data_IF_763021195751
#
_entry.id   IF_763021195751
#
_cell.length_a   1.000
_cell.length_b   1.000
_cell.length_c   1.000
_cell.angle_alpha   90.00
_cell.angle_beta   90.00
_cell.angle_gamma   90.00
#
_symmetry.space_group_name_H-M   'P 1'
#
loop_
_entity.id
_entity.type
_entity.pdbx_description
1 polymer ?
#
# COMPACT_ATOMS: atom_id res chain seq x y z
N UNK A 1 0.69 -3.31 27.56
CA UNK A 1 -0.71 -2.75 27.75
C UNK A 1 -1.21 -2.33 26.39
N UNK A 2 -2.41 -1.65 26.73
CA UNK A 2 -3.22 -1.37 25.46
C UNK A 2 -2.87 0.01 25.21
N UNK A 3 -3.00 0.02 23.52
CA UNK A 3 -2.85 1.65 23.10
C UNK A 3 -3.94 2.24 23.79
N UNK A 4 -3.66 3.41 24.08
CA UNK A 4 -4.23 4.38 24.86
C UNK A 4 -3.87 5.83 24.13
N UNK A 5 -4.76 6.91 24.89
CA UNK A 5 -3.89 8.25 24.89
C UNK A 5 -2.93 8.40 25.92
N UNK A 6 -3.46 7.56 26.95
CA UNK A 6 -2.04 7.84 28.15
C UNK A 6 -0.90 6.68 28.07
N UNK A 7 -0.95 5.66 27.22
CA UNK A 7 -0.01 4.52 27.34
C UNK A 7 0.71 4.77 25.64
N UNK A 8 0.06 5.57 24.49
CA UNK A 8 1.01 5.90 23.46
C UNK A 8 1.94 6.22 23.60
N UNK A 9 3.09 6.11 22.63
CA UNK A 9 4.54 6.30 22.50
C UNK A 9 4.75 7.63 22.33
N UNK A 10 3.68 8.87 21.67
CA UNK A 10 3.69 9.92 21.34
C UNK A 10 2.32 9.99 21.50
N UNK A 11 2.16 11.59 21.85
CA UNK A 11 1.03 12.42 22.44
C UNK A 11 0.29 12.61 20.52
N UNK A 12 0.89 12.58 19.35
CA UNK A 12 0.39 12.43 18.26
C UNK A 12 -0.08 11.60 17.97
N UNK A 13 -0.21 10.01 18.29
CA UNK A 13 -1.17 8.65 18.17
C UNK A 13 -1.57 8.53 19.02
N UNK A 14 -1.83 9.31 20.28
CA UNK A 14 -2.58 8.88 21.88
C UNK A 14 -3.32 9.97 21.70
N UNK A 15 -3.25 11.12 22.54
CA UNK A 15 -3.67 12.93 22.90
C UNK A 15 -4.61 13.09 21.82
N UNK A 16 -3.52 13.19 20.53
CA UNK A 16 -4.03 13.93 19.42
C UNK A 16 -4.44 13.02 18.16
N UNK A 17 -4.61 11.84 18.55
CA UNK A 17 -4.62 10.82 17.55
C UNK A 17 -5.91 11.19 16.58
N UNK A 18 -6.87 11.95 17.43
CA UNK A 18 -8.74 11.99 16.32
C UNK A 18 -8.09 13.38 15.73
N UNK A 19 -7.04 13.93 16.29
CA UNK A 19 -6.89 15.66 15.23
C UNK A 19 -5.85 14.92 13.91
N UNK A 20 -4.88 14.12 14.18
CA UNK A 20 -4.43 13.31 13.18
C UNK A 20 -4.89 12.22 12.32
N UNK A 21 -6.10 11.94 12.79
CA UNK A 21 -6.67 10.46 11.53
C UNK A 21 -6.75 11.24 9.91
N UNK A 22 -7.05 11.90 9.58
CA UNK A 22 -6.86 12.11 8.45
C UNK A 22 -5.36 12.06 7.34
N UNK A 23 -4.37 12.23 8.23
CA UNK A 23 -3.16 11.41 8.07
C UNK A 23 -2.47 10.34 7.81
N UNK A 24 -3.44 8.92 8.46
CA UNK A 24 -2.94 7.73 8.93
C UNK A 24 -3.10 7.14 7.11
N UNK A 25 -3.88 7.64 6.18
CA UNK A 25 -3.90 7.13 5.20
C UNK A 25 -2.90 6.81 4.45
N UNK A 26 -1.99 8.41 4.60
CA UNK A 26 -0.31 8.71 4.20
C UNK A 26 0.24 8.01 4.84
N UNK A 27 0.58 8.55 6.14
CA UNK A 27 1.42 8.36 7.10
C UNK A 27 1.64 7.25 7.62
N UNK A 28 1.06 6.56 8.17
CA UNK A 28 1.26 5.35 8.33
C UNK A 28 1.86 4.47 7.46
N UNK A 29 2.40 3.40 8.49
CA UNK A 29 2.82 2.06 7.54
C UNK A 29 1.94 1.48 6.62
N UNK A 30 0.63 1.03 6.63
CA UNK A 30 -0.71 1.01 5.61
C UNK A 30 -0.12 2.12 4.73
N UNK A 31 0.29 3.40 4.78
CA UNK A 31 0.29 4.76 3.60
C UNK A 31 1.40 4.20 3.06
N UNK A 32 2.48 3.91 3.66
CA UNK A 32 3.71 3.60 3.33
C UNK A 32 3.76 2.68 1.81
N UNK A 33 3.15 1.22 2.71
CA UNK A 33 2.64 -0.38 1.40
C UNK A 33 1.91 0.25 0.68
N UNK A 34 0.40 1.13 0.59
CA UNK A 34 -0.19 0.92 0.13
C UNK A 34 0.34 2.17 -1.34
N UNK A 35 1.30 3.12 -1.08
CA UNK A 35 2.32 3.71 -1.82
C UNK A 35 3.43 3.23 -2.67
N UNK A 36 3.56 2.17 -2.37
CA UNK A 36 4.78 1.05 -2.44
C UNK A 36 4.57 0.02 -3.56
N UNK A 37 2.78 -0.28 -3.28
CA UNK A 37 2.10 -1.23 -4.22
C UNK A 37 1.45 -0.45 -5.37
N UNK A 38 1.14 1.12 -5.24
CA UNK A 38 0.16 1.92 -6.08
C UNK A 38 1.90 2.16 -7.33
N UNK A 39 2.63 2.08 -7.01
CA UNK A 39 4.46 2.69 -7.53
C UNK A 39 4.84 1.19 -8.21
N UNK A 40 4.88 0.17 -7.70
CA UNK A 40 4.85 -1.18 -8.34
C UNK A 40 3.65 -1.28 -8.96
N UNK A 41 2.62 -1.17 -9.42
CA UNK A 41 1.29 -1.41 -10.43
C UNK A 41 1.48 -0.62 -11.22
N UNK A 42 1.43 0.45 -11.39
CA UNK A 42 1.91 1.94 -11.89
C UNK A 42 2.93 1.06 -13.17
N UNK A 43 4.18 1.22 -12.31
CA UNK A 43 5.79 0.58 -13.32
C UNK A 43 5.51 -0.08 -13.98
N UNK A 44 4.79 -1.66 -13.88
CA UNK A 44 4.37 -2.31 -14.17
C UNK A 44 3.22 -2.46 -15.74
N UNK A 45 2.79 -1.69 -15.31
CA UNK A 45 1.72 -1.11 -16.35
C UNK A 45 2.32 -0.19 -17.60
N UNK A 46 3.30 0.42 -17.12
CA UNK A 46 3.84 0.99 -17.67
C UNK A 46 4.79 0.37 -18.97
N UNK A 47 5.46 -0.57 -18.19
CA UNK A 47 6.34 -1.63 -18.85
C UNK A 47 5.87 -2.67 -19.63
N UNK A 48 4.93 -2.50 -19.53
CA UNK A 48 3.62 -3.37 -20.04
C UNK A 48 3.34 -3.23 -21.75
N UNK A 49 2.87 -1.74 -21.30
CA UNK A 49 2.49 -0.99 -21.97
C UNK A 49 3.41 -0.23 -23.15
N UNK A 50 4.79 -0.10 -23.12
CA UNK A 50 5.85 0.34 -23.90
C UNK A 50 6.16 -0.53 -25.23
N UNK A 51 6.03 -0.33 -26.15
CA UNK A 51 6.68 -1.06 -27.08
C UNK A 51 8.05 -1.36 -27.57
N UNK A 52 8.63 -0.45 -26.69
CA UNK A 52 10.44 -0.86 -26.82
C UNK A 52 10.73 -1.69 -25.62
N UNK A 53 9.67 -2.56 -24.96
CA UNK A 53 10.19 -3.39 -24.44
C UNK A 53 9.18 -4.36 -24.10
N UNK A 54 9.91 -5.39 -25.40
CA UNK A 54 9.01 -6.92 -26.13
C UNK A 54 8.82 -7.75 -24.75
N UNK A 55 9.89 -8.14 -23.73
CA UNK A 55 10.18 -8.58 -22.68
C UNK A 55 8.79 -8.73 -21.93
N UNK A 56 7.98 -8.06 -21.59
CA UNK A 56 6.53 -7.74 -20.85
C UNK A 56 5.98 -7.48 -22.24
N UNK A 57 4.79 -8.42 -21.86
CA UNK A 57 4.22 -8.59 -23.30
C UNK A 57 2.69 -7.61 -22.58
N UNK A 58 2.20 -7.33 -23.44
CA UNK A 58 1.07 -6.13 -23.24
C UNK A 58 -0.28 -6.70 -22.62
N UNK A 59 -0.85 -6.03 -21.61
CA UNK A 59 -1.65 -6.70 -20.51
C UNK A 59 -3.06 -6.59 -21.23
N UNK A 60 -4.06 -7.60 -21.25
CA UNK A 60 -5.40 -7.30 -21.45
C UNK A 60 -5.91 -6.56 -20.77
N UNK A 61 -7.13 -6.15 -21.48
CA UNK A 61 -8.21 -4.96 -20.53
C UNK A 61 -8.51 -5.07 -19.13
N UNK A 62 -8.87 -6.54 -18.92
CA UNK A 62 -9.34 -7.36 -17.94
C UNK A 62 -7.69 -7.39 -16.69
N UNK A 63 -6.83 -7.76 -17.36
CA UNK A 63 -5.80 -7.62 -16.45
C UNK A 63 -5.23 -5.99 -15.83
N UNK A 64 -5.44 -4.77 -16.98
CA UNK A 64 -4.86 -3.56 -16.67
C UNK A 64 -6.54 -3.33 -15.15
N UNK A 65 -7.61 -3.85 -15.31
CA UNK A 65 -9.11 -3.51 -14.54
C UNK A 65 -8.62 -3.98 -12.97
N UNK A 66 -7.73 -5.01 -13.10
CA UNK A 66 -7.45 -5.64 -11.81
C UNK A 66 -6.83 -4.68 -11.05
N UNK A 67 -5.55 -4.32 -11.87
CA UNK A 67 -4.65 -4.16 -11.19
C UNK A 67 -4.91 -2.89 -10.84
N UNK A 68 -5.52 -1.77 -11.81
CA UNK A 68 -6.14 -0.45 -11.51
C UNK A 68 -7.02 -0.71 -10.07
N UNK A 69 -7.88 -2.27 -10.05
CA UNK A 69 -8.91 -1.97 -8.79
C UNK A 69 -7.75 -2.03 -7.89
N UNK A 70 -6.57 -3.34 -7.51
CA UNK A 70 -5.99 -3.43 -6.73
C UNK A 70 -5.10 -2.08 -6.41
N UNK A 71 -4.53 -1.29 -6.72
CA UNK A 71 -4.17 0.45 -6.84
C UNK A 71 -4.93 0.97 -6.09
N UNK A 72 -5.97 1.26 -6.67
CA UNK A 72 -7.02 2.57 -5.97
C UNK A 72 -7.60 2.15 -5.15
N UNK A 73 -8.23 0.63 -5.19
CA UNK A 73 -9.17 -0.10 -3.85
C UNK A 73 -8.43 -0.65 -3.06
N UNK A 74 -6.75 -0.24 -2.73
CA UNK A 74 -6.07 -0.65 -1.37
C UNK A 74 -6.40 -0.77 -0.11
N UNK A 75 -6.63 -1.97 0.46
CA UNK A 75 -7.07 -2.06 1.52
C UNK A 75 -6.66 -2.45 2.68
N UNK A 76 -6.94 -2.76 4.01
CA UNK A 76 -5.75 -2.66 5.50
C UNK A 76 -5.29 -4.07 4.99
N UNK A 77 -6.40 -4.53 4.75
CA UNK A 77 -5.91 -6.39 4.85
C UNK A 77 -5.15 -6.96 3.86
N UNK A 78 -4.94 -6.06 2.74
CA UNK A 78 -4.01 -5.83 1.68
C UNK A 78 -2.80 -5.88 2.19
N UNK A 79 -2.07 -4.64 2.95
CA UNK A 79 -1.48 -4.72 3.72
C UNK A 79 -1.19 -5.41 4.74
N UNK A 80 -1.87 -6.14 5.28
CA UNK A 80 -1.61 -6.87 6.74
C UNK A 80 -1.18 -8.48 5.77
N UNK A 81 -1.87 -8.88 4.63
CA UNK A 81 -1.18 -9.82 3.85
C UNK A 81 0.10 -9.69 3.30
N UNK A 82 0.65 -8.66 2.89
CA UNK A 82 1.83 -8.47 2.44
C UNK A 82 2.38 -8.40 3.91
N UNK A 83 2.32 -7.97 4.88
CA UNK A 83 3.18 -8.23 6.26
C UNK A 83 3.35 -9.43 6.72
N UNK A 84 2.32 -9.85 6.31
CA UNK A 84 2.41 -11.88 6.64
C UNK A 84 3.19 -12.26 5.96
N UNK A 85 3.10 -12.14 4.26
CA UNK A 85 4.39 -12.55 3.10
C UNK A 85 5.79 -12.33 3.80
N UNK A 86 5.93 -11.18 4.19
CA UNK A 86 7.38 -10.25 4.73
C UNK A 86 7.86 -11.32 5.59
N UNK A 87 7.15 -11.53 6.63
CA UNK A 87 7.76 -12.38 7.73
C UNK A 87 8.43 -13.73 7.04
N UNK A 88 8.20 -14.41 6.34
CA UNK A 88 9.03 -15.40 5.63
C UNK A 88 10.06 -15.02 4.93
N UNK A 89 9.87 -13.96 3.85
CA UNK A 89 11.07 -13.38 3.25
C UNK A 89 11.96 -12.58 3.53
N UNK A 90 11.28 -11.95 4.77
CA UNK A 90 12.49 -11.02 5.38
C UNK A 90 12.67 -10.05 4.98
N UNK A 91 11.80 -9.49 4.13
CA UNK A 91 11.82 -8.04 2.82
C UNK A 91 10.93 -7.23 3.85
#
# INVERSE_FOLDING_TARGET
MQLSSLTAVSPVDGRYGSKTSALRPIFSEYGLIRFRVLVEVRWLQRLAAHAGIPEVAPFSAEANALLNQLADDFQLEHAQRIKDIERTTNH
#
